data_IF_958608759916
#
_entry.id   IF_958608759916
#
_cell.length_a   1.000
_cell.length_b   1.000
_cell.length_c   1.000
_cell.angle_alpha   90.00
_cell.angle_beta   90.00
_cell.angle_gamma   90.00
#
_symmetry.space_group_name_H-M   'P 1'
#
loop_
_entity.id
_entity.type
_entity.pdbx_description
1 polymer ?
#
# COMPACT_ATOMS: atom_id res chain seq x y z
N UNK A 1 -36.33 27.37 29.04
CA UNK A 1 -35.60 25.57 29.10
C UNK A 1 -35.52 25.37 27.94
N UNK A 2 -36.59 25.61 26.97
CA UNK A 2 -36.49 24.30 25.49
C UNK A 2 -35.00 24.84 24.86
N UNK A 3 -34.61 25.94 25.13
CA UNK A 3 -33.53 26.23 24.07
C UNK A 3 -31.91 25.87 24.51
N UNK A 4 -31.68 25.39 25.53
CA UNK A 4 -31.04 25.39 26.04
C UNK A 4 -31.08 23.48 25.59
N UNK A 5 -31.86 22.79 25.71
CA UNK A 5 -31.97 21.36 25.56
C UNK A 5 -31.55 21.45 23.67
N UNK A 6 -31.67 22.20 23.08
CA UNK A 6 -32.13 22.02 21.45
C UNK A 6 -30.61 22.38 21.60
N UNK A 7 -30.02 23.56 22.22
CA UNK A 7 -28.46 23.84 21.88
C UNK A 7 -27.71 22.69 22.24
N UNK A 8 -27.81 22.05 23.31
CA UNK A 8 -27.14 20.59 23.93
C UNK A 8 -26.84 19.61 22.68
N UNK A 9 -28.57 19.51 22.01
CA UNK A 9 -28.61 18.44 21.53
C UNK A 9 -27.39 18.38 19.96
N UNK A 10 -27.38 20.14 19.76
CA UNK A 10 -26.77 20.32 18.00
C UNK A 10 -25.18 20.09 18.21
N UNK A 11 -24.71 20.55 19.68
CA UNK A 11 -23.53 20.46 19.94
C UNK A 11 -22.95 19.06 20.02
N UNK A 12 -23.68 17.93 20.63
CA UNK A 12 -23.49 16.51 20.55
C UNK A 12 -23.10 15.91 19.26
N UNK A 13 -24.08 16.65 18.29
CA UNK A 13 -24.33 15.94 16.71
C UNK A 13 -23.02 16.99 16.28
N UNK A 14 -22.82 17.82 16.26
CA UNK A 14 -21.38 18.34 15.60
C UNK A 14 -20.10 17.40 16.34
N UNK A 15 -20.10 17.20 17.48
CA UNK A 15 -19.12 16.34 17.97
C UNK A 15 -18.75 14.94 17.61
N UNK A 16 -20.15 14.36 16.89
CA UNK A 16 -20.01 12.79 16.18
C UNK A 16 -19.63 12.99 15.05
N UNK A 17 -19.92 14.30 14.47
CA UNK A 17 -19.66 14.49 12.97
C UNK A 17 -17.86 15.05 12.33
N UNK A 18 -16.97 15.55 13.73
CA UNK A 18 -16.16 15.58 13.65
C UNK A 18 -15.28 14.07 14.01
N UNK A 19 -15.73 13.12 14.58
CA UNK A 19 -15.26 11.82 14.90
C UNK A 19 -15.10 10.87 13.80
N UNK A 20 -16.20 11.04 12.92
CA UNK A 20 -16.71 10.47 11.95
C UNK A 20 -16.15 10.94 10.62
N UNK A 21 -15.81 12.05 10.79
CA UNK A 21 -14.80 12.79 9.86
C UNK A 21 -13.11 12.70 10.25
N UNK A 22 -12.49 12.54 10.87
CA UNK A 22 -11.14 12.17 11.40
C UNK A 22 -10.98 10.60 11.25
N UNK A 23 -12.06 9.71 11.16
CA UNK A 23 -12.10 8.74 11.10
C UNK A 23 -11.77 8.07 9.36
N UNK A 24 -12.69 8.69 8.98
CA UNK A 24 -12.36 9.07 7.25
C UNK A 24 -11.59 9.42 6.61
N UNK A 25 -10.91 10.72 6.99
CA UNK A 25 -9.23 10.89 6.42
C UNK A 25 -8.43 10.01 7.03
N UNK A 26 -8.31 9.75 8.18
CA UNK A 26 -7.26 8.35 8.43
C UNK A 26 -7.51 6.90 7.29
N UNK A 27 -8.60 6.62 7.34
CA UNK A 27 -8.80 5.48 6.43
C UNK A 27 -8.78 6.05 4.79
N UNK A 28 -8.71 7.46 4.53
CA UNK A 28 -8.38 7.45 3.08
C UNK A 28 -7.04 7.34 2.99
N UNK A 29 -6.58 8.09 4.01
CA UNK A 29 -4.84 8.57 4.19
C UNK A 29 -3.97 6.76 3.86
N UNK A 30 -4.20 5.95 4.87
CA UNK A 30 -4.05 4.51 4.66
C UNK A 30 -4.54 3.90 3.26
N UNK A 31 -5.61 4.40 2.55
CA UNK A 31 -5.55 3.65 1.30
C UNK A 31 -4.81 4.20 0.43
N UNK A 32 -4.01 5.49 0.56
CA UNK A 32 -3.39 6.38 -0.54
C UNK A 32 -2.09 5.81 -0.12
N UNK A 33 -1.63 5.38 0.92
CA UNK A 33 -0.52 5.09 1.46
C UNK A 33 -0.46 3.70 0.80
N UNK A 34 -1.13 2.71 1.08
CA UNK A 34 -1.19 1.39 0.30
C UNK A 34 -1.17 1.13 -1.22
N UNK A 35 -1.73 2.33 -1.53
CA UNK A 35 -1.51 2.35 -3.49
C UNK A 35 -0.15 2.70 -3.35
N UNK A 36 0.16 3.96 -3.48
CA UNK A 36 1.69 4.36 -3.04
C UNK A 36 2.56 3.03 -2.73
N UNK A 37 2.44 2.17 -2.02
CA UNK A 37 3.66 1.56 -1.70
C UNK A 37 3.31 0.24 -2.96
N UNK A 38 2.08 0.00 -3.39
CA UNK A 38 1.57 -0.79 -4.61
C UNK A 38 2.13 -0.82 -5.55
N UNK A 39 2.32 0.57 -6.24
CA UNK A 39 2.68 1.38 -7.31
C UNK A 39 4.50 0.97 -7.13
N UNK A 40 5.03 1.19 -5.87
CA UNK A 40 6.81 1.37 -5.79
C UNK A 40 7.26 -0.38 -6.07
N UNK A 41 6.16 -1.16 -5.65
CA UNK A 41 6.39 -2.44 -5.74
C UNK A 41 6.26 -3.52 -6.51
N UNK A 42 5.27 -2.58 -7.65
CA UNK A 42 5.48 -3.18 -8.94
C UNK A 42 6.41 -2.90 -9.76
N UNK A 43 6.65 -0.94 -9.75
CA UNK A 43 8.24 -0.73 -10.73
C UNK A 43 9.28 -1.64 -10.45
N UNK A 44 9.21 -2.02 -8.68
CA UNK A 44 10.46 -2.76 -8.32
C UNK A 44 10.53 -4.32 -9.03
N UNK A 45 9.16 -4.96 -9.32
CA UNK A 45 8.83 -6.55 -9.39
C UNK A 45 9.07 -6.02 -11.21
N UNK A 46 8.99 -5.46 -11.87
CA UNK A 46 9.15 -5.02 -13.57
C UNK A 46 10.65 -4.49 -13.25
N UNK A 47 11.32 -4.01 -13.15
CA UNK A 47 12.81 -3.76 -12.79
C UNK A 47 13.55 -5.11 -12.53
N UNK A 48 13.58 -5.39 -11.53
CA UNK A 48 13.67 -7.16 -11.34
C UNK A 48 13.31 -7.99 -12.51
N UNK A 49 12.78 -7.96 -12.96
CA UNK A 49 12.31 -9.35 -14.29
C UNK A 49 13.13 -8.68 -14.97
N UNK A 50 13.57 -7.65 -15.51
CA UNK A 50 14.32 -6.94 -16.46
C UNK A 50 15.46 -7.49 -16.20
N UNK A 51 16.28 -6.90 -14.70
CA UNK A 51 17.17 -7.43 -14.65
C UNK A 51 18.04 -8.77 -14.25
N UNK A 52 17.11 -9.41 -14.59
CA UNK A 52 17.01 -10.79 -14.64
C UNK A 52 16.99 -11.44 -15.69
N UNK A 53 16.11 -11.06 -16.84
CA UNK A 53 16.37 -11.53 -18.06
C UNK A 53 17.37 -10.78 -18.84
N UNK A 54 17.96 -9.42 -18.53
CA UNK A 54 19.15 -8.92 -19.21
C UNK A 54 20.71 -10.04 -18.34
N UNK A 55 20.63 -10.62 -17.37
CA UNK A 55 21.27 -11.32 -16.92
C UNK A 55 21.79 -12.68 -17.59
N UNK A 56 20.59 -13.40 -18.09
CA UNK A 56 20.36 -14.25 -18.92
C UNK A 56 21.29 -14.24 -19.91
N UNK A 57 20.82 -13.51 -20.56
CA UNK A 57 21.28 -13.39 -22.21
C UNK A 57 23.07 -12.63 -22.11
N UNK A 58 23.35 -12.23 -20.85
CA UNK A 58 24.74 -12.11 -20.53
C UNK A 58 25.84 -13.14 -20.39
N UNK A 59 25.15 -14.28 -20.11
CA UNK A 59 25.81 -15.69 -19.49
C UNK A 59 27.15 -15.99 -20.92
N UNK A 60 28.18 -16.61 -20.43
CA UNK A 60 28.64 -16.47 -18.95
C UNK A 60 29.18 -15.72 -18.17
N UNK A 61 28.93 -14.74 -18.74
CA UNK A 61 29.25 -13.06 -18.05
C UNK A 61 28.58 -12.74 -16.96
N UNK A 62 29.32 -12.42 -15.75
CA UNK A 62 28.51 -11.73 -14.50
C UNK A 62 28.00 -13.67 -13.76
N UNK A 63 28.19 -13.74 -14.35
CA UNK A 63 27.42 -15.81 -14.00
C UNK A 63 27.38 -15.56 -11.87
N UNK A 64 27.98 -14.98 -11.44
CA UNK A 64 28.15 -15.08 -10.06
C UNK A 64 26.99 -14.52 -9.15
N UNK A 65 26.75 -13.55 -10.11
CA UNK A 65 25.27 -12.91 -9.94
C UNK A 65 24.05 -13.13 -9.86
N UNK A 66 23.81 -14.85 -10.62
CA UNK A 66 22.55 -15.31 -10.84
C UNK A 66 21.59 -15.56 -9.93
N UNK A 67 22.29 -15.57 -8.46
CA UNK A 67 21.70 -15.59 -7.24
C UNK A 67 20.69 -14.89 -6.49
N UNK A 68 21.95 -13.77 -6.51
CA UNK A 68 21.93 -12.62 -6.19
C UNK A 68 20.48 -11.73 -7.34
N UNK A 69 20.48 -12.06 -8.14
CA UNK A 69 19.16 -11.22 -9.43
C UNK A 69 18.00 -11.95 -9.27
N UNK A 70 18.27 -13.17 -8.93
CA UNK A 70 17.04 -14.51 -9.00
C UNK A 70 16.26 -14.16 -7.68
N UNK A 71 17.11 -14.33 -6.36
CA UNK A 71 16.51 -13.85 -4.96
C UNK A 71 15.91 -12.41 -5.06
N UNK A 72 16.35 -11.12 -5.49
CA UNK A 72 15.84 -9.81 -5.87
C UNK A 72 14.45 -10.09 -6.90
N UNK A 73 14.64 -10.84 -7.47
CA UNK A 73 13.26 -11.09 -8.33
C UNK A 73 12.37 -11.35 -7.87
N UNK A 74 12.64 -12.88 -7.02
CA UNK A 74 11.58 -13.56 -6.12
C UNK A 74 11.27 -12.50 -4.96
N UNK A 75 12.35 -12.28 -4.05
CA UNK A 75 11.46 -10.83 -3.00
C UNK A 75 10.58 -9.93 -3.78
N UNK A 76 10.85 -9.09 -4.70
CA UNK A 76 9.91 -7.98 -5.04
C UNK A 76 8.57 -8.65 -5.60
N UNK A 77 8.65 -10.17 -6.51
CA UNK A 77 7.56 -10.34 -6.44
C UNK A 77 6.39 -10.87 -5.45
N UNK A 78 7.19 -11.18 -4.65
CA UNK A 78 6.49 -12.27 -2.68
C UNK A 78 6.03 -10.64 -2.57
N UNK A 79 6.67 -9.62 -2.16
CA UNK A 79 6.36 -8.64 -1.95
C UNK A 79 5.47 -7.76 -2.11
N UNK A 80 5.25 -8.03 -3.80
CA UNK A 80 4.06 -7.17 -4.54
C UNK A 80 2.82 -8.53 -4.16
N UNK A 81 2.84 -9.63 -4.11
CA UNK A 81 1.75 -10.06 -4.02
C UNK A 81 0.92 -10.30 -2.38
N UNK A 82 1.89 -10.17 -1.61
CA UNK A 82 1.97 -9.84 0.01
C UNK A 82 1.05 -8.67 -0.15
N UNK A 83 1.32 -7.24 -0.63
CA UNK A 83 0.87 -5.99 -0.55
C UNK A 83 -0.52 -5.66 -1.55
N UNK A 84 -0.69 -7.10 -2.55
CA UNK A 84 -1.58 -7.51 -2.99
C UNK A 84 -2.99 -8.31 -2.17
N UNK A 85 -2.62 -9.20 -1.74
CA UNK A 85 -3.27 -9.72 -0.50
C UNK A 85 -3.98 -8.68 0.77
N UNK A 86 -3.07 -8.27 1.23
CA UNK A 86 -3.35 -6.93 2.24
C UNK A 86 -4.14 -5.94 2.13
N UNK A 87 -4.02 -5.43 0.74
CA UNK A 87 -5.00 -4.09 0.17
C UNK A 87 -6.23 -4.97 -0.30
N UNK A 88 -6.57 -6.42 -0.77
CA UNK A 88 -7.77 -6.96 -0.89
C UNK A 88 -8.33 -7.26 0.52
N UNK A 89 -7.58 -7.71 1.58
CA UNK A 89 -8.14 -7.59 2.67
C UNK A 89 -8.48 -6.03 3.58
N UNK A 90 -7.98 -5.36 3.06
CA UNK A 90 -8.73 -3.88 3.91
C UNK A 90 -9.85 -3.45 2.58
N UNK A 91 -10.48 -4.00 1.90
CA UNK A 91 -11.69 -3.86 1.01
C UNK A 91 -13.16 -4.14 1.54
N UNK A 92 -12.86 -4.76 2.69
CA UNK A 92 -14.21 -5.83 3.13
C UNK A 92 -15.12 -5.00 3.74
#
# INVERSE_FOLDING_TARGET
MAKAVVDKIAALADSDARGAAFDREDMMNDSQELKARLKKLNTRAIQTKMDLHDLSEELPTNWERILIVAQRCHDAHAALMDARKAAAAASW
#
